data_IF_151388771383
#
_entry.id   IF_151388771383
#
_cell.length_a   1.000
_cell.length_b   1.000
_cell.length_c   1.000
_cell.angle_alpha   90.00
_cell.angle_beta   90.00
_cell.angle_gamma   90.00
#
_symmetry.space_group_name_H-M   'P 1'
#
loop_
_entity.id
_entity.type
_entity.pdbx_description
1 polymer ?
#
# COMPACT_ATOMS: atom_id res chain seq x y z
N UNK A 1 -16.97 -6.63 11.44
CA UNK A 1 -17.98 -5.87 12.49
C UNK A 1 -18.78 -5.59 11.68
N UNK A 2 -19.79 -4.95 11.81
CA UNK A 2 -21.15 -4.30 11.54
C UNK A 2 -20.95 -3.02 12.20
N UNK A 3 -20.60 -1.65 12.08
CA UNK A 3 -20.55 -0.54 12.74
C UNK A 3 -21.94 -0.29 12.93
N UNK A 4 -22.55 -0.60 12.04
CA UNK A 4 -24.29 -0.07 12.10
C UNK A 4 -24.99 -0.78 13.01
N UNK A 5 -24.18 -1.97 13.62
CA UNK A 5 -25.12 -2.53 14.47
C UNK A 5 -24.82 -1.52 16.52
N UNK A 6 -23.91 -1.09 16.15
CA UNK A 6 -23.83 -0.38 17.92
C UNK A 6 -24.10 1.44 17.70
N UNK A 7 -23.71 2.04 16.65
CA UNK A 7 -23.89 2.94 16.10
C UNK A 7 -24.93 3.58 14.84
N UNK A 8 -25.94 4.81 14.82
CA UNK A 8 -26.07 5.27 13.97
C UNK A 8 -25.10 5.32 11.89
N UNK A 9 -25.96 4.98 11.10
CA UNK A 9 -24.73 4.45 10.25
C UNK A 9 -24.01 6.33 9.78
N UNK A 10 -22.88 5.84 9.46
CA UNK A 10 -21.89 6.74 8.92
C UNK A 10 -21.25 7.39 10.26
N UNK A 11 -21.76 7.09 11.55
CA UNK A 11 -21.08 7.96 12.80
C UNK A 11 -19.65 7.13 12.68
N UNK A 12 -20.06 6.15 12.56
CA UNK A 12 -18.23 5.58 12.97
C UNK A 12 -17.44 5.95 11.60
N UNK A 13 -18.02 6.35 10.73
CA UNK A 13 -16.97 6.39 9.38
C UNK A 13 -16.83 7.98 9.83
N UNK A 14 -17.09 8.26 10.12
CA UNK A 14 -16.96 10.33 10.36
C UNK A 14 -16.22 10.19 11.46
N UNK A 15 -16.37 9.46 12.92
CA UNK A 15 -15.46 9.53 14.45
C UNK A 15 -14.11 8.81 14.17
N UNK A 16 -14.58 7.93 12.50
CA UNK A 16 -12.78 7.34 12.20
C UNK A 16 -11.90 8.12 11.37
N UNK A 17 -12.75 9.11 10.42
CA UNK A 17 -11.43 9.95 9.25
C UNK A 17 -11.31 11.26 10.48
N UNK A 18 -11.96 11.73 11.54
CA UNK A 18 -11.12 12.72 12.35
C UNK A 18 -10.60 12.26 13.30
N UNK A 19 -10.72 10.90 13.84
CA UNK A 19 -10.16 10.09 14.56
C UNK A 19 -8.28 10.12 13.88
N UNK A 20 -8.44 10.33 12.43
CA UNK A 20 -7.24 9.39 11.91
C UNK A 20 -6.59 11.18 11.00
N UNK A 21 -7.68 11.98 11.19
CA UNK A 21 -6.95 13.57 11.00
C UNK A 21 -6.34 13.93 12.26
N UNK A 22 -6.49 13.84 13.21
CA UNK A 22 -6.18 14.63 14.57
C UNK A 22 -5.07 13.99 14.83
N UNK A 23 -4.96 12.84 14.30
CA UNK A 23 -3.45 11.25 14.99
C UNK A 23 -2.52 11.81 13.77
N UNK A 24 -2.71 11.77 12.06
CA UNK A 24 -2.11 12.55 11.47
C UNK A 24 -1.02 14.03 11.75
N UNK A 25 -1.82 14.76 12.26
CA UNK A 25 -1.69 16.48 12.62
C UNK A 25 -0.79 16.28 14.17
N UNK A 26 -0.79 15.15 14.49
CA UNK A 26 0.32 15.15 16.04
C UNK A 26 1.87 15.19 15.93
N UNK A 27 2.18 16.00 16.49
CA UNK A 27 3.79 16.53 16.40
C UNK A 27 4.82 15.41 15.84
N UNK A 28 5.28 15.27 15.06
CA UNK A 28 6.53 14.14 14.35
C UNK A 28 7.87 14.64 15.13
N UNK A 29 8.58 13.92 15.14
CA UNK A 29 10.26 13.90 15.79
C UNK A 29 11.09 14.77 14.38
N UNK A 30 11.87 14.97 14.82
CA UNK A 30 12.94 15.91 13.84
C UNK A 30 12.70 14.66 12.53
N UNK A 31 12.48 15.17 11.32
CA UNK A 31 12.79 14.10 10.43
C UNK A 31 11.66 13.46 10.14
N UNK A 32 10.78 12.97 11.13
CA UNK A 32 9.92 12.41 10.65
C UNK A 32 8.55 12.63 10.64
N UNK A 33 7.61 11.72 10.29
CA UNK A 33 6.28 12.31 10.15
C UNK A 33 5.27 11.32 10.86
N UNK A 34 4.15 11.63 11.59
CA UNK A 34 3.39 10.97 11.99
C UNK A 34 2.38 10.14 10.64
N UNK A 35 1.95 8.79 10.67
CA UNK A 35 1.13 8.06 9.81
C UNK A 35 0.52 7.05 10.44
N UNK A 36 -1.09 7.01 9.94
CA UNK A 36 -1.57 5.95 10.50
C UNK A 36 -1.80 4.47 9.66
N UNK A 37 -1.22 2.97 10.54
CA UNK A 37 -1.31 1.94 9.99
C UNK A 37 -1.49 2.07 8.62
N UNK A 38 -0.83 1.55 7.49
CA UNK A 38 -1.59 1.29 6.25
C UNK A 38 -1.21 2.58 5.41
N UNK A 39 -0.67 3.53 5.95
CA UNK A 39 -0.72 5.26 4.76
C UNK A 39 0.79 4.96 4.61
N UNK A 40 1.54 3.95 5.02
CA UNK A 40 2.98 4.35 3.71
C UNK A 40 2.87 2.86 2.87
N UNK A 41 1.87 2.19 3.34
CA UNK A 41 1.52 0.68 1.89
C UNK A 41 0.75 1.05 1.58
N UNK A 42 -0.03 2.20 1.14
CA UNK A 42 -1.01 2.38 0.38
C UNK A 42 -0.76 4.10 -0.47
N UNK A 43 0.96 4.90 -0.11
CA UNK A 43 1.60 5.16 -0.87
C UNK A 43 1.95 5.04 -1.75
N UNK A 44 2.98 3.34 -1.43
CA UNK A 44 3.89 2.25 -2.06
C UNK A 44 2.91 2.01 -3.03
N UNK A 45 1.61 1.54 -2.89
CA UNK A 45 0.75 0.96 -3.92
C UNK A 45 0.59 1.71 -4.60
N UNK A 46 0.36 3.33 -4.78
CA UNK A 46 -0.03 4.23 -5.61
C UNK A 46 0.80 4.31 -6.64
N UNK A 47 2.22 4.50 -6.33
CA UNK A 47 3.79 3.95 -6.92
C UNK A 47 3.66 3.04 -7.41
N UNK A 48 3.34 1.66 -7.10
CA UNK A 48 3.57 0.83 -8.06
C UNK A 48 2.43 0.46 -8.93
N UNK A 49 1.75 1.00 -8.79
CA UNK A 49 0.32 1.06 -9.74
C UNK A 49 0.81 1.88 -10.62
N UNK A 50 1.47 3.10 -10.41
CA UNK A 50 1.82 4.10 -11.33
C UNK A 50 3.21 3.87 -12.13
N UNK A 51 3.54 3.51 -11.28
CA UNK A 51 5.31 3.08 -11.97
C UNK A 51 5.84 1.27 -12.20
N UNK A 52 5.07 0.55 -12.05
CA UNK A 52 5.53 -0.92 -11.83
C UNK A 52 5.90 -1.12 -10.35
N UNK A 53 5.96 -2.55 -10.03
CA UNK A 53 6.75 -3.08 -9.02
C UNK A 53 8.25 -3.79 -9.31
N UNK A 54 9.33 -2.44 -8.21
CA UNK A 54 10.56 -2.89 -8.85
C UNK A 54 11.04 -4.81 -7.70
N UNK A 55 11.74 -5.25 -9.26
CA UNK A 55 12.10 -6.49 -9.04
C UNK A 55 13.94 -6.19 -8.98
N UNK A 56 14.42 -6.57 -8.07
CA UNK A 56 15.79 -6.68 -8.20
C UNK A 56 16.60 -8.08 -9.33
N UNK A 57 17.60 -7.76 -9.52
CA UNK A 57 18.49 -8.62 -10.37
C UNK A 57 18.26 -9.99 -9.99
N UNK A 58 18.17 -10.75 -8.97
CA UNK A 58 18.56 -11.88 -8.48
C UNK A 58 16.59 -12.53 -8.79
N UNK A 59 15.50 -11.59 -8.56
CA UNK A 59 14.29 -11.84 -8.79
C UNK A 59 14.28 -11.84 -10.08
N UNK A 60 14.25 -11.05 -11.12
CA UNK A 60 14.22 -11.14 -12.54
C UNK A 60 15.01 -12.45 -12.99
N UNK A 61 16.22 -13.01 -12.53
CA UNK A 61 16.95 -14.19 -13.45
C UNK A 61 15.93 -15.33 -13.15
N UNK A 62 15.32 -15.28 -11.40
CA UNK A 62 14.90 -16.35 -11.31
C UNK A 62 13.26 -16.25 -12.05
N UNK A 63 12.67 -15.40 -12.44
CA UNK A 63 11.56 -15.54 -13.18
C UNK A 63 11.50 -15.57 -14.58
N UNK A 64 13.00 -15.08 -15.08
CA UNK A 64 13.37 -16.02 -16.39
C UNK A 64 13.30 -17.31 -16.54
N UNK A 65 13.80 -17.76 -15.28
CA UNK A 65 14.47 -19.47 -15.23
C UNK A 65 12.76 -19.93 -15.28
N UNK A 66 11.91 -19.94 -14.41
CA UNK A 66 10.62 -20.51 -14.38
C UNK A 66 9.93 -19.89 -15.56
N UNK A 67 9.83 -18.69 -16.36
CA UNK A 67 9.10 -19.13 -17.71
C UNK A 67 9.57 -19.80 -19.00
N UNK A 68 11.01 -19.78 -19.01
CA UNK A 68 11.68 -21.35 -19.86
C UNK A 68 11.58 -22.20 -19.33
N UNK A 69 11.19 -22.95 -17.91
CA UNK A 69 10.79 -24.12 -17.36
C UNK A 69 9.94 -24.69 -17.83
N UNK A 70 8.57 -23.59 -17.70
CA UNK A 70 7.45 -24.01 -18.08
C UNK A 70 6.83 -23.49 -19.03
N UNK A 71 7.95 -23.21 -20.29
CA UNK A 71 7.29 -22.11 -21.64
C UNK A 71 6.35 -21.29 -21.60
N UNK A 72 6.40 -20.33 -21.04
CA UNK A 72 5.64 -19.35 -20.85
C UNK A 72 6.23 -17.84 -20.93
N UNK A 73 5.31 -17.01 -21.08
CA UNK A 73 6.34 -15.76 -21.49
C UNK A 73 6.71 -15.01 -20.45
N UNK A 74 7.73 -14.72 -20.80
CA UNK A 74 8.74 -13.69 -19.72
C UNK A 74 8.29 -12.31 -19.28
N UNK A 75 8.68 -12.19 -17.83
CA UNK A 75 7.96 -10.18 -17.77
C UNK A 75 9.09 -10.03 -18.24
N UNK A 76 7.90 -9.00 -18.83
CA UNK A 76 8.81 -7.67 -19.49
C UNK A 76 8.49 -6.45 -18.62
N UNK A 77 9.69 -5.02 -18.62
CA UNK A 77 9.63 -4.40 -18.42
C UNK A 77 8.06 -3.09 -18.82
N UNK A 78 8.27 -2.37 -18.07
CA UNK A 78 7.36 -1.44 -18.44
C UNK A 78 8.23 0.07 -18.60
N UNK A 79 7.41 -0.10 -20.15
CA UNK A 79 7.75 1.49 -20.53
C UNK A 79 7.51 2.83 -20.27
#
# INVERSE_FOLDING_TARGET
MKPDAFVEEGTFAKGMADYLADLRAQPASPNARVMAPGDREWRCQAKRDAEGIPLDSANQLAYVEIAEKYQIAPLTRLD
#
